data_IF_608154777207
#
_entry.id   IF_608154777207
#
_cell.length_a   1.000
_cell.length_b   1.000
_cell.length_c   1.000
_cell.angle_alpha   90.00
_cell.angle_beta   90.00
_cell.angle_gamma   90.00
#
_symmetry.space_group_name_H-M   'P 1'
#
loop_
_entity.id
_entity.type
_entity.pdbx_description
1 polymer ?
#
# COMPACT_ATOMS: atom_id res chain seq x y z
N UNK A 1 -33.00 13.03 13.25
CA UNK A 1 -31.12 13.78 12.99
C UNK A 1 -30.45 12.47 12.42
N UNK A 2 -30.90 12.20 11.45
CA UNK A 2 -29.92 11.57 10.34
C UNK A 2 -29.07 12.07 8.64
N UNK A 3 -28.12 12.92 9.38
CA UNK A 3 -27.17 13.17 8.27
C UNK A 3 -26.15 13.71 8.41
N UNK A 4 -24.86 13.05 9.19
CA UNK A 4 -23.27 13.12 9.54
C UNK A 4 -22.69 12.05 8.77
N UNK A 5 -23.06 11.09 8.82
CA UNK A 5 -22.47 9.15 8.24
C UNK A 5 -21.82 9.35 6.73
N UNK A 6 -22.44 10.36 5.67
CA UNK A 6 -22.21 9.94 4.82
C UNK A 6 -20.95 10.72 4.04
N UNK A 7 -20.47 11.73 4.92
CA UNK A 7 -19.56 12.94 4.34
C UNK A 7 -18.09 12.19 4.98
N UNK A 8 -18.10 11.36 6.13
CA UNK A 8 -16.30 10.98 6.30
C UNK A 8 -16.19 10.23 5.16
N UNK A 9 -17.07 9.23 4.63
CA UNK A 9 -16.65 8.41 3.72
C UNK A 9 -16.23 8.76 1.90
N UNK A 10 -16.44 10.41 2.01
CA UNK A 10 -16.22 10.82 0.91
C UNK A 10 -15.16 11.97 1.41
N UNK A 11 -14.45 12.31 1.68
CA UNK A 11 -13.14 13.08 2.19
C UNK A 11 -12.20 11.58 2.54
N UNK A 12 -12.23 10.70 2.70
CA UNK A 12 -11.52 9.41 3.10
C UNK A 12 -11.34 8.86 1.88
N UNK A 13 -12.04 8.78 0.40
CA UNK A 13 -11.61 8.47 -0.75
C UNK A 13 -10.84 9.89 -1.75
N UNK A 14 -11.52 11.47 -1.53
CA UNK A 14 -11.40 12.22 -2.37
C UNK A 14 -9.92 12.66 -1.99
N UNK A 15 -8.86 12.85 -0.73
CA UNK A 15 -7.43 12.94 -0.56
C UNK A 15 -6.78 11.69 -1.09
N UNK A 16 -7.00 10.32 -1.81
CA UNK A 16 -5.83 9.59 -2.52
C UNK A 16 -6.19 9.88 -3.87
N UNK A 17 -7.61 10.15 -4.46
CA UNK A 17 -7.88 10.96 -5.63
C UNK A 17 -6.85 11.83 -6.23
N UNK A 18 -6.88 12.73 -5.32
CA UNK A 18 -6.59 14.24 -5.22
C UNK A 18 -5.19 13.74 -5.32
N UNK A 19 -4.29 13.39 -4.33
CA UNK A 19 -3.32 12.56 -4.32
C UNK A 19 -2.68 12.12 -5.76
N UNK A 20 -3.27 11.07 -5.91
CA UNK A 20 -3.12 9.97 -7.10
C UNK A 20 -2.74 10.96 -8.26
N UNK A 21 -3.98 12.22 -8.58
CA UNK A 21 -3.56 12.71 -9.86
C UNK A 21 -2.35 13.70 -9.68
N UNK A 22 -1.94 13.85 -8.69
CA UNK A 22 -0.60 14.48 -8.60
C UNK A 22 0.20 14.01 -8.28
N UNK A 23 0.17 12.85 -8.36
CA UNK A 23 1.64 11.74 -8.22
C UNK A 23 2.09 11.48 -9.37
N UNK A 24 0.84 11.12 -10.43
CA UNK A 24 1.31 11.10 -11.83
C UNK A 24 1.72 12.07 -12.84
N UNK A 25 2.00 13.41 -12.27
CA UNK A 25 2.35 14.31 -13.07
C UNK A 25 4.11 15.00 -13.12
N UNK A 26 4.68 14.58 -14.27
CA UNK A 26 5.96 15.37 -13.58
C UNK A 26 6.50 16.74 -13.05
N UNK A 27 5.03 17.74 -13.34
CA UNK A 27 4.93 18.90 -12.30
C UNK A 27 5.25 18.32 -10.75
N UNK A 28 4.65 17.29 -10.00
CA UNK A 28 5.07 17.15 -8.65
C UNK A 28 6.59 16.25 -8.50
N UNK A 29 7.23 15.96 -9.20
CA UNK A 29 8.62 15.77 -9.29
C UNK A 29 9.45 16.82 -9.34
N UNK A 30 8.77 17.97 -10.35
CA UNK A 30 9.62 18.68 -9.98
C UNK A 30 9.38 19.73 -9.05
N UNK A 31 7.89 19.75 -8.52
CA UNK A 31 7.92 20.66 -7.56
C UNK A 31 8.62 20.41 -6.20
N UNK A 32 8.64 18.75 -6.18
CA UNK A 32 9.21 18.42 -5.07
C UNK A 32 10.83 18.40 -4.99
N UNK A 33 11.63 18.30 -6.01
CA UNK A 33 13.19 18.71 -6.58
C UNK A 33 13.10 20.30 -6.05
N UNK A 34 11.74 20.83 -6.59
CA UNK A 34 12.72 22.45 -5.78
C UNK A 34 12.64 22.71 -4.57
N UNK A 35 11.41 22.32 -3.74
CA UNK A 35 11.74 21.93 -2.21
C UNK A 35 12.94 21.37 -1.83
N UNK A 36 13.58 20.48 -2.03
CA UNK A 36 14.57 20.26 -1.86
C UNK A 36 15.64 20.78 -2.22
N UNK A 37 15.78 21.67 -3.04
CA UNK A 37 16.81 22.43 -3.96
C UNK A 37 17.02 23.69 -2.99
N UNK A 38 15.27 24.51 -2.52
CA UNK A 38 15.38 25.50 -1.69
C UNK A 38 15.52 25.10 -0.48
N UNK A 39 15.24 24.29 0.40
CA UNK A 39 16.35 23.86 1.41
C UNK A 39 17.32 23.43 1.83
N UNK A 40 18.13 23.12 0.67
CA UNK A 40 19.45 23.18 0.62
C UNK A 40 20.56 24.72 0.10
N UNK A 41 19.53 25.56 -0.26
CA UNK A 41 20.17 27.12 -0.15
C UNK A 41 19.72 27.62 1.06
N UNK A 42 18.85 27.09 1.64
CA UNK A 42 18.62 27.75 3.11
C UNK A 42 19.95 27.44 4.03
N UNK A 43 19.65 25.81 4.04
CA UNK A 43 20.76 25.35 5.08
C UNK A 43 22.40 25.89 4.45
N UNK A 44 22.78 25.96 3.16
CA UNK A 44 23.90 26.80 2.74
C UNK A 44 23.80 27.95 2.98
N UNK A 45 23.08 29.25 3.00
CA UNK A 45 23.00 30.63 3.15
C UNK A 45 22.53 30.64 4.93
N UNK A 46 22.22 29.45 5.75
CA UNK A 46 22.44 29.78 7.22
C UNK A 46 23.72 29.50 8.13
N UNK A 47 25.05 28.45 6.80
CA UNK A 47 25.59 27.45 7.54
C UNK A 47 25.27 26.45 8.28
N UNK A 48 24.80 25.61 7.39
CA UNK A 48 23.86 24.11 8.08
C UNK A 48 24.02 24.48 9.97
N UNK A 49 22.86 25.22 10.63
CA UNK A 49 22.50 26.01 11.65
C UNK A 49 22.41 24.33 12.62
N UNK A 50 22.29 23.73 13.49
CA UNK A 50 21.70 22.35 14.38
C UNK A 50 19.87 22.28 14.15
N UNK A 51 19.57 23.51 14.29
CA UNK A 51 18.06 23.42 13.89
C UNK A 51 17.78 23.12 12.72
N UNK A 52 17.81 23.76 11.82
CA UNK A 52 17.78 23.26 10.26
C UNK A 52 17.95 21.39 9.98
N UNK A 53 18.84 21.21 10.54
CA UNK A 53 19.46 19.60 10.33
C UNK A 53 18.07 19.04 11.21
N UNK A 54 17.48 19.58 12.14
CA UNK A 54 16.90 18.46 13.02
C UNK A 54 15.35 18.96 12.16
N UNK A 55 15.09 19.87 11.79
CA UNK A 55 14.22 20.20 10.60
C UNK A 55 13.96 19.29 9.12
N UNK A 56 15.10 19.20 9.13
CA UNK A 56 15.18 18.52 7.34
C UNK A 56 15.26 16.85 8.30
N UNK A 57 15.67 16.14 9.16
CA UNK A 57 15.37 14.81 9.60
C UNK A 57 13.95 14.63 9.72
N UNK A 58 13.00 15.45 11.00
CA UNK A 58 12.09 14.75 11.35
C UNK A 58 11.01 15.32 10.67
N UNK A 59 11.32 16.02 9.65
CA UNK A 59 10.31 16.33 7.93
C UNK A 59 10.14 15.04 7.18
N UNK A 60 12.01 14.42 6.89
CA UNK A 60 11.80 13.20 6.10
C UNK A 60 11.56 12.05 6.72
N UNK A 61 11.31 12.06 8.01
CA UNK A 61 10.81 10.69 8.97
C UNK A 61 9.27 11.00 8.84
N UNK A 62 8.64 12.13 9.24
CA UNK A 62 7.40 12.04 8.92
C UNK A 62 6.62 11.99 7.47
N UNK A 63 7.35 12.30 6.60
CA UNK A 63 6.72 12.23 5.01
C UNK A 63 7.19 10.63 4.94
N UNK A 64 8.33 9.98 5.51
CA UNK A 64 8.42 8.50 5.23
C UNK A 64 7.25 8.22 5.47
N UNK A 65 7.17 8.18 6.41
CA UNK A 65 5.76 7.58 7.13
C UNK A 65 4.46 7.58 6.52
N UNK A 66 4.22 9.16 5.76
CA UNK A 66 3.32 9.26 5.03
C UNK A 66 3.14 8.25 3.42
N UNK A 67 4.61 8.04 2.97
CA UNK A 67 4.76 7.34 2.33
C UNK A 67 4.66 5.79 2.21
N UNK A 68 4.87 5.63 3.72
CA UNK A 68 4.78 4.21 4.25
C UNK A 68 3.08 3.91 3.86
N UNK A 69 2.29 4.50 4.85
CA UNK A 69 0.94 4.17 5.02
C UNK A 69 0.36 4.07 3.43
N UNK A 70 1.15 5.15 1.92
CA UNK A 70 0.32 5.11 0.80
C UNK A 70 0.70 3.73 0.01
N UNK A 71 2.16 3.78 0.09
CA UNK A 71 2.77 2.52 -0.30
C UNK A 71 2.03 1.15 0.58
N UNK A 72 1.45 1.08 1.34
CA UNK A 72 0.84 -0.01 2.30
C UNK A 72 -0.76 0.02 1.93
N UNK A 73 -1.18 0.93 1.31
CA UNK A 73 -2.63 1.39 0.63
C UNK A 73 -2.66 0.55 -0.35
N UNK A 74 -1.81 1.35 -1.36
CA UNK A 74 -1.67 0.74 -2.65
C UNK A 74 -1.36 -0.49 -2.80
N UNK A 75 -0.34 -1.21 -2.01
CA UNK A 75 0.26 -2.71 -1.90
C UNK A 75 -1.33 -3.55 -1.70
N UNK A 76 -1.42 -3.23 -0.65
CA UNK A 76 -3.12 -3.93 -0.65
C UNK A 76 -3.99 -4.23 -1.11
N UNK A 77 -4.40 -2.57 -1.94
CA UNK A 77 -5.38 -2.98 -3.02
C UNK A 77 -4.84 -3.91 -4.04
N UNK A 78 -3.42 -3.64 -4.36
CA UNK A 78 -2.80 -4.36 -5.31
C UNK A 78 -3.08 -5.74 -5.07
N UNK A 79 -2.72 -5.93 -4.15
CA UNK A 79 -2.64 -7.95 -3.86
C UNK A 79 -4.00 -8.02 -3.80
N UNK A 80 -4.71 -7.55 -3.14
CA UNK A 80 -6.55 -8.28 -3.24
C UNK A 80 -6.82 -8.42 -4.73
N UNK A 81 -6.32 -7.61 -5.38
CA UNK A 81 -6.77 -7.95 -7.05
C UNK A 81 -5.63 -8.74 -7.67
N UNK A 82 -4.71 -9.34 -6.88
CA UNK A 82 -4.02 -10.66 -7.46
C UNK A 82 -4.95 -11.90 -7.14
N UNK A 83 -5.60 -11.68 -6.05
CA UNK A 83 -6.26 -13.60 -5.29
C UNK A 83 -7.00 -13.05 -6.27
N UNK A 84 -8.03 -12.13 -6.58
CA UNK A 84 -9.79 -12.26 -7.44
C UNK A 84 -8.92 -12.56 -8.65
N UNK A 85 -8.06 -12.24 -9.25
CA UNK A 85 -7.50 -12.92 -10.44
C UNK A 85 -7.03 -14.31 -10.59
N UNK A 86 -6.78 -14.55 -9.49
CA UNK A 86 -6.37 -16.22 -9.14
C UNK A 86 -7.46 -17.33 -9.23
N UNK A 87 -8.37 -16.71 -8.22
CA UNK A 87 -9.63 -17.53 -7.58
C UNK A 87 -10.23 -17.60 -9.37
N UNK A 88 -10.52 -16.53 -9.59
CA UNK A 88 -11.19 -16.56 -11.25
C UNK A 88 -10.46 -17.69 -12.18
N UNK A 89 -9.12 -17.63 -12.17
CA UNK A 89 -8.31 -19.19 -12.94
C UNK A 89 -8.60 -19.82 -12.30
N UNK A 90 -8.49 -20.28 -11.14
CA UNK A 90 -8.29 -21.50 -9.99
C UNK A 90 -10.05 -22.00 -10.65
N UNK A 91 -10.87 -21.12 -11.10
CA UNK A 91 -12.39 -21.75 -11.36
C UNK A 91 -12.59 -22.01 -12.52
N UNK A 92 -11.91 -21.08 -13.69
CA UNK A 92 -11.72 -21.67 -14.87
C UNK A 92 -11.26 -22.72 -15.64
N UNK A 93 -10.07 -23.18 -14.41
CA UNK A 93 -8.95 -24.56 -14.77
C UNK A 93 -9.87 -25.47 -13.99
N UNK A 94 -11.13 -26.34 -14.16
CA UNK A 94 -11.75 -27.11 -13.82
C UNK A 94 -11.00 -28.62 -13.14
N UNK A 95 -10.41 -28.13 -12.18
CA UNK A 95 -9.44 -29.20 -11.67
C UNK A 95 -8.47 -28.61 -10.16
N UNK A 96 -8.53 -27.00 -9.80
CA UNK A 96 -7.94 -26.46 -8.35
C UNK A 96 -9.48 -26.94 -7.44
N UNK A 97 -8.37 -27.66 -6.74
CA UNK A 97 -9.87 -27.61 -5.26
C UNK A 97 -10.20 -26.34 -4.98
N UNK A 98 -11.67 -26.64 -4.31
CA UNK A 98 -12.30 -25.52 -4.42
C UNK A 98 -12.38 -25.23 -2.72
N UNK A 99 -11.19 -25.93 -2.22
CA UNK A 99 -10.99 -25.38 -0.90
C UNK A 99 -9.73 -24.33 -0.75
N UNK A 100 -9.17 -24.06 -1.91
CA UNK A 100 -8.14 -22.79 -2.25
C UNK A 100 -8.32 -21.67 -2.40
N UNK A 101 -9.80 -21.59 -2.72
CA UNK A 101 -10.41 -20.52 -2.88
C UNK A 101 -10.65 -19.51 -1.80
N UNK A 102 -10.05 -18.34 -1.42
CA UNK A 102 -10.68 -17.55 -0.56
C UNK A 102 -9.55 -17.90 0.98
N UNK A 103 -8.46 -18.67 0.44
CA UNK A 103 -7.59 -19.11 1.50
C UNK A 103 -7.13 -17.82 2.57
N UNK A 104 -7.09 -16.88 1.71
CA UNK A 104 -5.97 -15.46 2.70
C UNK A 104 -7.45 -15.10 3.44
N UNK A 105 -8.49 -15.33 3.62
CA UNK A 105 -9.53 -14.97 4.64
C UNK A 105 -9.49 -15.46 5.66
N UNK A 106 -9.17 -16.83 5.74
CA UNK A 106 -9.44 -17.84 6.48
C UNK A 106 -8.22 -17.33 7.96
N UNK A 107 -8.58 -18.06 8.87
CA UNK A 107 -7.21 -17.58 10.15
C UNK A 107 -6.22 -18.59 9.54
N UNK A 108 -4.62 -18.31 10.29
CA UNK A 108 -3.63 -18.85 9.84
C UNK A 108 -3.38 -20.30 10.45
N UNK A 109 -3.96 -20.39 11.12
CA UNK A 109 -4.28 -22.12 11.91
C UNK A 109 -4.88 -22.39 10.10
N UNK A 110 -5.98 -22.21 9.86
CA UNK A 110 -7.03 -22.91 8.99
C UNK A 110 -6.04 -23.21 7.63
N UNK A 111 -5.47 -21.78 7.40
CA UNK A 111 -4.50 -21.71 5.71
C UNK A 111 -3.69 -22.81 6.36
N UNK A 112 -2.64 -23.07 7.47
CA UNK A 112 -1.57 -23.58 7.47
C UNK A 112 -2.55 -25.70 7.78
N UNK A 113 -3.56 -25.79 7.72
CA UNK A 113 -4.35 -26.97 8.02
C UNK A 113 -4.47 -26.99 6.40
N UNK A 114 -5.01 -26.45 5.62
CA UNK A 114 -5.19 -26.37 3.99
C UNK A 114 -4.14 -26.91 3.38
N UNK A 115 -3.13 -26.24 3.75
CA UNK A 115 -1.45 -26.09 2.98
C UNK A 115 -1.33 -27.39 3.29
N UNK A 116 -1.41 -27.96 4.51
CA UNK A 116 -0.98 -29.25 4.79
C UNK A 116 -1.40 -30.35 4.14
N UNK A 117 -2.86 -30.24 4.17
CA UNK A 117 -3.70 -31.16 3.17
C UNK A 117 -3.49 -31.43 1.89
N UNK A 118 -3.51 -30.31 1.09
CA UNK A 118 -3.04 -30.49 0.27
C UNK A 118 -1.41 -30.85 -0.29
N UNK A 119 -0.09 -30.73 0.04
CA UNK A 119 1.07 -30.97 0.56
C UNK A 119 1.05 -32.92 0.70
N UNK A 120 0.13 -32.99 1.67
CA UNK A 120 -0.20 -34.72 1.72
C UNK A 120 -0.88 -35.54 0.59
N UNK A 121 -1.78 -34.64 0.22
CA UNK A 121 -2.17 -35.12 -0.89
C UNK A 121 -1.81 -35.37 -2.94
N UNK A 122 -0.77 -34.20 -2.68
CA UNK A 122 0.49 -34.37 -3.33
C UNK A 122 1.44 -35.49 -3.90
N UNK A 123 1.57 -36.51 -2.50
CA UNK A 123 2.59 -37.63 -2.53
C UNK A 123 1.44 -39.05 -2.22
N UNK A 124 0.56 -38.98 -3.02
CA UNK A 124 0.19 -40.45 -3.05
C UNK A 124 0.81 -41.07 -4.00
N UNK A 125 1.74 -41.56 -3.93
CA UNK A 125 2.25 -42.78 -5.17
C UNK A 125 3.66 -42.38 -6.03
N UNK A 126 4.72 -42.24 -5.49
CA UNK A 126 5.92 -42.24 -6.15
C UNK A 126 6.29 -44.00 -5.56
#
# INVERSE_FOLDING_TARGET
>A
MTASWRTWRTWATAIPDAVTRWAGATATAVAVLGVVVALIVVGILGRFPPWWQTTVYAGGALVSVVMLFVLQHTTNRQTNAILVKLDELIIATTGAHEEVIDVEELALADQERVHDRLHHRSHPGA
#
